data_IF_090530555758
#
_entry.id   IF_090530555758
#
_cell.length_a   1.000
_cell.length_b   1.000
_cell.length_c   1.000
_cell.angle_alpha   90.00
_cell.angle_beta   90.00
_cell.angle_gamma   90.00
#
_symmetry.space_group_name_H-M   'P 1'
#
loop_
_entity.id
_entity.type
_entity.pdbx_description
1 polymer ?
#
# COMPACT_ATOMS: atom_id res chain seq x y z
N UNK A 1 3.78 41.70 4.27
CA UNK A 1 2.90 40.50 3.05
C UNK A 1 3.98 39.28 3.53
N UNK A 2 3.38 37.79 4.22
CA UNK A 2 4.28 36.87 4.16
C UNK A 2 3.64 36.05 3.08
N UNK A 3 4.78 35.51 2.16
CA UNK A 3 4.21 35.25 1.40
C UNK A 3 4.52 33.20 1.94
N UNK A 4 3.79 32.88 1.85
CA UNK A 4 3.37 31.39 2.28
C UNK A 4 3.82 30.30 0.81
N UNK A 5 5.10 29.74 0.96
CA UNK A 5 4.87 28.37 0.02
C UNK A 5 4.68 27.42 0.22
N UNK A 6 3.34 27.28 -0.51
CA UNK A 6 2.75 26.05 -0.26
C UNK A 6 3.66 25.40 -1.06
N UNK A 7 4.51 24.28 -0.68
CA UNK A 7 4.67 23.32 -1.15
C UNK A 7 3.86 22.09 -1.65
N UNK A 8 4.06 21.86 -3.12
CA UNK A 8 3.08 20.80 -3.83
C UNK A 8 3.21 19.68 -2.61
N UNK A 9 1.68 19.51 -2.23
CA UNK A 9 1.64 18.13 -1.77
C UNK A 9 1.48 17.17 -2.47
N UNK A 10 2.75 16.86 -3.45
CA UNK A 10 2.40 15.41 -4.19
C UNK A 10 0.99 14.26 -3.43
N UNK A 11 -0.17 14.38 -4.40
CA UNK A 11 -0.74 13.41 -4.16
C UNK A 11 -0.10 12.39 -3.34
N UNK A 12 -0.26 11.11 -2.62
CA UNK A 12 0.26 10.16 -2.59
C UNK A 12 0.03 9.20 -4.03
N UNK A 13 1.47 8.98 -4.70
CA UNK A 13 2.15 8.47 -5.84
C UNK A 13 0.93 7.03 -5.53
N UNK A 14 -0.06 7.19 -6.63
CA UNK A 14 -0.83 5.91 -6.79
C UNK A 14 0.10 4.83 -7.22
N UNK A 15 0.82 3.96 -6.76
CA UNK A 15 1.85 2.91 -6.84
C UNK A 15 1.21 1.70 -6.31
N UNK A 16 1.92 0.65 -7.04
CA UNK A 16 1.22 -0.60 -6.56
C UNK A 16 2.75 -1.08 -5.61
N UNK A 17 2.39 -1.24 -4.13
CA UNK A 17 3.22 -1.60 -3.35
C UNK A 17 3.57 -3.46 -3.53
N UNK A 18 5.05 -3.76 -3.77
CA UNK A 18 5.26 -5.14 -3.62
C UNK A 18 5.37 -5.49 -2.42
N UNK A 19 5.46 -6.90 -1.76
CA UNK A 19 4.90 -7.27 -0.42
C UNK A 19 6.34 -7.03 0.23
N UNK A 20 7.85 -6.61 0.21
CA UNK A 20 8.15 -6.05 0.90
C UNK A 20 7.75 -4.50 1.68
N UNK A 21 7.41 -4.09 0.47
CA UNK A 21 6.67 -2.79 0.69
C UNK A 21 5.33 -2.55 1.49
N UNK A 22 4.75 -3.70 1.51
CA UNK A 22 3.56 -3.50 2.38
C UNK A 22 3.70 -4.40 4.05
N UNK A 23 5.01 -5.35 3.82
CA UNK A 23 5.46 -5.81 5.24
C UNK A 23 6.28 -4.19 5.53
N UNK A 24 6.92 -3.41 4.90
CA UNK A 24 7.18 -2.67 5.68
C UNK A 24 6.12 -1.49 6.04
N UNK A 25 5.43 -1.00 5.63
CA UNK A 25 4.13 -0.15 6.19
C UNK A 25 3.28 -0.95 7.47
N UNK A 26 2.63 -2.20 7.08
CA UNK A 26 1.72 -2.59 7.92
C UNK A 26 2.27 -3.38 9.02
N UNK A 27 3.99 -3.18 9.18
CA UNK A 27 4.37 -4.47 10.06
C UNK A 27 4.34 -5.64 10.41
N UNK A 28 3.32 -6.44 9.33
CA UNK A 28 2.92 -7.88 9.04
C UNK A 28 4.07 -8.14 8.13
N UNK A 29 4.27 -9.63 8.62
CA UNK A 29 4.98 -10.54 8.20
C UNK A 29 4.25 -10.95 7.04
N UNK A 30 4.51 -11.71 5.78
CA UNK A 30 4.15 -12.47 4.57
C UNK A 30 2.96 -12.98 5.44
N UNK A 31 3.03 -14.30 6.60
CA UNK A 31 2.63 -15.15 6.74
C UNK A 31 0.85 -14.61 7.05
N UNK A 32 0.96 -13.50 7.99
CA UNK A 32 -0.25 -12.61 8.65
C UNK A 32 -0.90 -12.23 7.53
N UNK A 33 -0.25 -11.38 6.06
CA UNK A 33 -0.74 -10.44 5.57
C UNK A 33 -1.83 -11.59 4.66
N UNK A 34 -1.08 -12.64 4.33
CA UNK A 34 -2.31 -14.20 3.81
C UNK A 34 -3.63 -14.14 4.40
N UNK A 35 -3.18 -14.66 5.87
CA UNK A 35 -4.44 -14.47 6.53
C UNK A 35 -5.22 -13.85 6.89
N UNK A 36 -5.20 -12.44 6.76
CA UNK A 36 -5.85 -11.46 6.87
C UNK A 36 -6.45 -11.12 5.59
N UNK A 37 -5.96 -11.42 4.48
CA UNK A 37 -6.61 -11.43 2.69
C UNK A 37 -7.48 -12.84 3.12
N UNK A 38 -7.14 -13.88 3.50
CA UNK A 38 -8.10 -14.52 3.36
C UNK A 38 -9.52 -14.99 4.56
N UNK A 39 -9.44 -13.58 5.81
CA UNK A 39 -10.41 -13.50 6.88
C UNK A 39 -11.32 -12.12 5.57
N UNK A 40 -11.01 -11.68 4.91
CA UNK A 40 -10.92 -10.38 4.11
C UNK A 40 -11.03 -9.23 4.90
N UNK A 41 -9.63 -8.91 5.79
CA UNK A 41 -9.58 -8.14 6.93
C UNK A 41 -8.52 -7.38 6.33
N UNK A 42 -8.32 -7.50 4.89
CA UNK A 42 -6.74 -6.94 4.40
C UNK A 42 -6.61 -6.63 2.83
N UNK A 43 -6.55 -5.73 1.74
CA UNK A 43 -6.27 -5.44 0.44
C UNK A 43 -6.21 -6.81 0.24
N UNK A 44 -6.63 -6.49 -1.17
CA UNK A 44 -6.76 -7.78 -2.17
C UNK A 44 -5.58 -7.64 -3.20
N UNK A 45 -4.84 -8.47 -2.94
CA UNK A 45 -3.12 -8.05 -4.11
C UNK A 45 -3.96 -8.53 -5.32
N UNK A 46 -3.81 -7.23 -5.98
CA UNK A 46 -3.31 -7.10 -7.44
C UNK A 46 -2.12 -7.90 -8.56
N UNK A 47 -2.79 -8.45 -9.28
CA UNK A 47 -1.95 -9.82 -10.15
C UNK A 47 -1.66 -8.53 -11.26
N UNK A 48 0.02 -8.32 -11.41
CA UNK A 48 0.54 -7.54 -12.03
C UNK A 48 1.23 -8.58 -13.16
N UNK A 49 1.38 -9.71 -13.01
CA UNK A 49 1.45 -10.77 -13.85
C UNK A 49 1.72 -12.06 -14.04
N UNK A 50 2.34 -12.90 -14.62
CA UNK A 50 2.71 -14.10 -14.24
C UNK A 50 2.87 -14.91 -12.89
N UNK A 51 3.88 -13.92 -12.29
CA UNK A 51 4.51 -14.36 -10.84
C UNK A 51 5.04 -13.45 -10.10
N UNK A 52 4.24 -11.95 -10.28
CA UNK A 52 3.98 -10.36 -9.88
C UNK A 52 2.70 -10.40 -8.98
N UNK A 53 2.80 -10.30 -7.99
CA UNK A 53 1.24 -9.42 -7.20
C UNK A 53 2.20 -8.23 -6.54
N UNK A 54 0.66 -7.15 -5.79
CA UNK A 54 1.32 -5.83 -5.27
C UNK A 54 0.29 -5.52 -4.94
N UNK A 55 0.19 -4.51 -4.27
CA UNK A 55 -0.95 -3.83 -4.02
C UNK A 55 -1.25 -2.73 -4.11
N UNK A 56 -2.69 -1.95 -3.95
CA UNK A 56 -2.48 -0.63 -4.12
C UNK A 56 -1.97 0.07 -2.75
N UNK A 57 -0.90 1.37 -3.13
CA UNK A 57 -0.33 2.24 -1.67
C UNK A 57 -1.94 2.83 -1.33
N UNK A 58 -2.73 3.47 -1.70
CA UNK A 58 -3.80 3.79 -1.53
C UNK A 58 -4.62 3.32 -0.42
N UNK A 59 -4.90 2.12 -1.15
CA UNK A 59 -5.96 0.92 -0.75
C UNK A 59 -5.05 0.54 0.69
N UNK A 60 -3.79 0.22 0.91
CA UNK A 60 -3.42 -0.38 1.90
C UNK A 60 -3.02 1.16 3.26
N UNK A 61 -2.77 2.25 2.66
CA UNK A 61 -3.11 3.44 3.43
C UNK A 61 -4.32 3.32 3.76
N UNK A 62 -5.49 3.55 3.45
CA UNK A 62 -6.80 3.89 4.06
C UNK A 62 -7.20 2.40 4.76
N UNK A 63 -6.36 1.34 4.70
CA UNK A 63 -6.93 0.10 5.50
C UNK A 63 -5.76 0.27 6.74
N UNK A 64 -4.66 0.82 7.26
CA UNK A 64 -4.01 1.59 8.47
C UNK A 64 -5.06 2.81 8.87
#
# INVERSE_FOLDING_TARGET
MSSQTIAPVLPPEHRILRRAEVEAKTGFKRAHIYSLMKEGKFPKALRLGVRAVGWDSVEIEQWI
#
